data_IF_885843365634
#
_entry.id   IF_885843365634
#
_cell.length_a   1.000
_cell.length_b   1.000
_cell.length_c   1.000
_cell.angle_alpha   90.00
_cell.angle_beta   90.00
_cell.angle_gamma   90.00
#
_symmetry.space_group_name_H-M   'P 1'
#
loop_
_entity.id
_entity.type
_entity.pdbx_description
1 polymer ?
#
# COMPACT_ATOMS: atom_id res chain seq x y z
N UNK A 1 1.50 18.35 -2.80
CA UNK A 1 0.93 19.16 -3.05
C UNK A 1 0.17 18.89 -4.41
N UNK A 2 -1.45 18.78 -4.16
CA UNK A 2 -2.38 18.07 -5.27
C UNK A 2 -2.78 19.60 -6.17
N UNK A 3 -2.58 18.83 -7.84
CA UNK A 3 -2.65 19.70 -8.17
C UNK A 3 -4.74 20.09 -8.43
N UNK A 4 -5.38 21.00 -8.49
CA UNK A 4 -5.92 21.39 -9.03
C UNK A 4 -7.15 20.98 -10.23
N UNK A 5 -6.09 20.56 -11.17
CA UNK A 5 -6.43 20.64 -12.44
C UNK A 5 -7.50 19.63 -13.05
N UNK A 6 -7.43 18.53 -12.37
CA UNK A 6 -8.23 17.14 -12.20
C UNK A 6 -9.75 17.76 -12.11
N UNK A 7 -9.75 18.61 -10.99
CA UNK A 7 -10.41 19.33 -10.35
C UNK A 7 -12.34 20.24 -10.89
N UNK A 8 -10.79 20.78 -12.67
CA UNK A 8 -11.68 22.11 -13.39
C UNK A 8 -12.46 21.48 -14.42
N UNK A 9 -12.67 22.45 -15.32
CA UNK A 9 -13.64 21.67 -16.21
C UNK A 9 -12.70 21.38 -17.71
N UNK A 10 -13.11 20.86 -17.94
CA UNK A 10 -12.51 20.24 -19.39
C UNK A 10 -11.39 20.71 -20.33
N UNK A 11 -11.73 22.16 -19.89
CA UNK A 11 -10.46 22.97 -21.10
C UNK A 11 -9.33 22.74 -20.97
N UNK A 12 -9.66 23.07 -18.66
CA UNK A 12 -8.33 23.00 -18.36
C UNK A 12 -7.78 21.42 -17.99
N UNK A 13 -8.40 20.56 -17.77
CA UNK A 13 -7.94 18.97 -18.14
C UNK A 13 -6.99 18.60 -19.26
N UNK A 14 -8.14 18.84 -20.51
CA UNK A 14 -7.12 18.83 -21.76
C UNK A 14 -6.09 19.35 -22.16
N UNK A 15 -5.78 21.05 -21.39
CA UNK A 15 -3.56 21.49 -21.24
C UNK A 15 -3.18 20.06 -20.79
N UNK A 16 -3.85 19.94 -19.45
CA UNK A 16 -2.72 18.79 -18.64
C UNK A 16 -2.88 17.48 -19.40
N UNK A 17 -3.88 16.99 -19.64
CA UNK A 17 -4.02 15.68 -20.96
C UNK A 17 -2.69 15.80 -22.37
N UNK A 18 -2.48 17.00 -23.16
CA UNK A 18 -1.25 16.70 -23.68
C UNK A 18 -0.27 16.95 -22.90
N UNK A 19 0.09 17.77 -22.39
CA UNK A 19 1.48 17.69 -21.38
C UNK A 19 1.86 16.38 -21.02
N UNK A 20 1.07 15.29 -20.36
CA UNK A 20 0.86 13.91 -20.26
C UNK A 20 0.94 12.95 -21.54
N UNK A 21 0.86 13.86 -22.69
CA UNK A 21 1.01 13.04 -23.80
C UNK A 21 2.12 13.09 -24.50
N UNK A 22 3.05 14.50 -24.32
CA UNK A 22 4.39 14.25 -24.49
C UNK A 22 5.22 13.51 -23.34
N UNK A 23 4.86 14.00 -22.41
CA UNK A 23 6.27 13.95 -20.97
C UNK A 23 5.85 12.44 -21.07
N UNK A 24 4.89 11.82 -20.92
CA UNK A 24 4.38 9.99 -20.34
C UNK A 24 3.83 8.98 -21.42
N UNK A 25 3.75 9.90 -22.66
CA UNK A 25 3.21 9.07 -23.83
C UNK A 25 1.91 8.85 -23.86
N UNK A 26 0.90 9.09 -22.81
CA UNK A 26 -0.65 8.76 -22.89
C UNK A 26 -1.07 9.15 -23.96
N UNK A 27 -1.97 8.54 -24.60
CA UNK A 27 -2.62 8.66 -26.17
C UNK A 27 -4.39 9.01 -25.60
N UNK A 28 -4.86 9.14 -24.82
CA UNK A 28 -6.28 9.41 -24.35
C UNK A 28 -6.51 9.76 -22.69
N UNK A 29 -7.16 10.50 -22.71
CA UNK A 29 -7.81 10.96 -21.26
C UNK A 29 -8.15 9.66 -20.56
N UNK A 30 -7.82 9.82 -19.16
CA UNK A 30 -8.30 8.96 -18.03
C UNK A 30 -9.74 8.62 -18.25
N UNK A 31 -10.36 7.32 -18.06
CA UNK A 31 -12.11 7.66 -17.45
C UNK A 31 -12.00 8.12 -16.16
N UNK A 32 -13.62 8.95 -16.05
CA UNK A 32 -13.57 9.73 -14.89
C UNK A 32 -14.11 9.18 -13.71
N UNK A 33 -14.20 7.70 -14.14
CA UNK A 33 -14.61 6.99 -12.32
C UNK A 33 -13.49 6.25 -12.45
N UNK A 34 -12.20 6.03 -13.24
CA UNK A 34 -10.66 5.63 -12.50
C UNK A 34 -10.33 7.27 -12.02
N UNK A 35 -10.48 8.33 -12.16
CA UNK A 35 -10.01 9.44 -11.10
C UNK A 35 -10.70 9.52 -10.14
N UNK A 36 -12.09 9.95 -10.12
CA UNK A 36 -12.78 9.67 -8.87
C UNK A 36 -12.83 8.46 -7.91
N UNK A 37 -12.84 6.99 -8.31
CA UNK A 37 -12.07 6.01 -7.44
C UNK A 37 -10.99 6.21 -6.84
N UNK A 38 -9.69 6.69 -7.56
CA UNK A 38 -8.66 6.60 -7.07
C UNK A 38 -8.54 8.01 -6.11
N UNK A 39 -8.93 8.80 -6.54
CA UNK A 39 -9.33 10.23 -5.71
C UNK A 39 -10.08 9.70 -4.43
N UNK A 40 -11.34 9.32 -4.25
CA UNK A 40 -11.66 8.48 -2.93
C UNK A 40 -10.55 7.49 -2.13
N UNK A 41 -10.16 7.00 -2.99
CA UNK A 41 -9.00 5.77 -2.16
C UNK A 41 -7.33 6.24 -2.20
N UNK A 42 -8.06 7.51 -2.43
CA UNK A 42 -6.28 8.66 -1.88
C UNK A 42 -6.75 8.96 -0.55
N UNK A 43 -8.09 9.63 -0.08
CA UNK A 43 -8.38 10.20 1.03
C UNK A 43 -9.31 9.52 1.97
N UNK A 44 -10.00 8.40 2.04
CA UNK A 44 -10.56 7.29 2.44
C UNK A 44 -9.89 6.18 1.88
N UNK A 45 -8.98 5.98 2.01
CA UNK A 45 -8.48 4.35 1.74
C UNK A 45 -8.80 3.18 2.39
N UNK A 46 -8.96 3.55 3.62
CA UNK A 46 -9.26 2.48 4.72
C UNK A 46 -10.45 2.05 4.51
N UNK A 47 -11.57 3.10 3.91
CA UNK A 47 -13.09 2.92 4.10
C UNK A 47 -13.61 1.56 2.77
N UNK A 48 -12.40 2.54 1.41
CA UNK A 48 -12.64 2.09 0.26
C UNK A 48 -11.71 0.62 0.41
N UNK A 49 -10.87 0.14 1.32
CA UNK A 49 -10.46 -1.18 2.15
C UNK A 49 -11.35 -2.27 2.23
N UNK A 50 -12.54 -1.52 3.53
CA UNK A 50 -13.29 -2.65 4.09
C UNK A 50 -14.25 -2.62 3.01
N UNK A 51 -14.61 -2.09 2.21
CA UNK A 51 -15.31 -2.81 0.50
C UNK A 51 -14.47 -3.83 0.25
N UNK A 52 -13.50 -3.18 -0.20
CA UNK A 52 -12.19 -4.23 -1.10
C UNK A 52 -11.81 -5.51 -0.49
N UNK A 53 -11.60 -5.96 0.75
CA UNK A 53 -11.74 -6.83 2.16
C UNK A 53 -13.09 -7.95 2.03
N UNK A 54 -14.10 -7.12 2.02
CA UNK A 54 -15.55 -7.78 2.04
C UNK A 54 -15.78 -8.28 1.06
N UNK A 55 -15.27 -8.63 -0.55
CA UNK A 55 -15.52 -8.70 -1.65
C UNK A 55 -14.36 -9.61 -2.31
N UNK A 56 -13.58 -9.05 -2.16
CA UNK A 56 -12.13 -9.87 -3.14
C UNK A 56 -11.13 -10.63 -2.09
N UNK A 57 -10.82 -9.90 -0.56
CA UNK A 57 -9.84 -10.59 -0.17
C UNK A 57 -9.94 -12.04 0.89
N UNK A 58 -8.85 -12.30 0.24
CA UNK A 58 -9.24 -14.40 0.60
C UNK A 58 -7.98 -14.05 2.00
N UNK A 59 -8.34 -14.25 2.83
CA UNK A 59 -7.68 -15.04 4.45
C UNK A 59 -6.94 -15.88 4.03
N UNK A 60 -6.86 -16.83 3.35
CA UNK A 60 -5.88 -17.88 3.15
C UNK A 60 -4.68 -17.56 2.51
N UNK A 61 -4.75 -16.13 1.95
CA UNK A 61 -3.65 -15.76 0.59
C UNK A 61 -2.82 -15.12 1.96
N UNK A 62 -3.63 -14.38 2.93
CA UNK A 62 -2.98 -13.84 3.95
C UNK A 62 -1.78 -14.66 4.77
N UNK A 63 -2.56 -15.55 5.26
CA UNK A 63 -1.82 -16.43 6.04
C UNK A 63 -0.39 -17.04 5.38
N UNK A 64 -0.86 -17.71 4.28
CA UNK A 64 0.16 -17.90 3.46
C UNK A 64 1.34 -16.96 3.41
N UNK A 65 1.04 -15.62 3.10
CA UNK A 65 2.02 -14.53 3.07
C UNK A 65 2.58 -14.30 4.34
N UNK A 66 2.39 -14.66 5.34
CA UNK A 66 2.97 -14.50 6.84
C UNK A 66 4.02 -15.55 7.14
N UNK A 67 3.46 -16.74 6.41
CA UNK A 67 4.41 -17.99 6.46
C UNK A 67 5.95 -17.95 5.68
N UNK A 68 5.45 -17.52 4.20
CA UNK A 68 6.42 -16.70 3.38
C UNK A 68 7.56 -15.79 4.19
N UNK A 69 6.72 -14.28 5.42
CA UNK A 69 7.38 -13.15 5.25
C UNK A 69 8.53 -14.57 6.62
N UNK A 70 7.97 -15.31 7.07
CA UNK A 70 8.78 -15.93 8.68
C UNK A 70 9.62 -16.49 7.69
N UNK A 71 9.65 -17.34 6.77
CA UNK A 71 10.70 -17.93 5.70
C UNK A 71 11.61 -17.25 5.20
N UNK A 72 11.41 -16.13 4.52
CA UNK A 72 12.32 -15.24 4.05
C UNK A 72 13.20 -14.69 5.38
N UNK A 73 12.22 -13.94 6.55
CA UNK A 73 13.29 -13.93 8.07
C UNK A 73 13.89 -14.94 8.04
N UNK A 74 14.15 -15.76 7.83
CA UNK A 74 14.90 -16.78 8.28
C UNK A 74 16.00 -17.91 7.50
N UNK A 75 15.72 -17.27 6.46
CA UNK A 75 16.23 -17.50 5.52
C UNK A 75 17.47 -16.16 5.29
N UNK A 76 17.13 -15.45 5.29
CA UNK A 76 18.03 -13.87 5.97
C UNK A 76 18.81 -14.29 6.74
N UNK A 77 18.40 -14.45 8.14
CA UNK A 77 19.13 -15.10 9.62
C UNK A 77 20.59 -16.23 8.46
N UNK A 78 19.99 -16.98 8.02
CA UNK A 78 21.09 -17.92 7.76
C UNK A 78 21.88 -17.25 6.70
N UNK A 79 21.50 -15.97 5.95
CA UNK A 79 22.90 -15.74 4.89
C UNK A 79 23.37 -14.76 6.01
N UNK A 80 23.11 -14.00 7.16
CA UNK A 80 23.74 -13.36 8.36
C UNK A 80 24.93 -14.12 8.53
N UNK A 81 24.93 -15.07 9.26
CA UNK A 81 25.57 -16.49 9.78
C UNK A 81 26.70 -16.50 8.89
N UNK A 82 26.25 -16.89 7.49
CA UNK A 82 27.30 -17.01 6.56
C UNK A 82 28.11 -15.91 6.15
N UNK A 83 27.64 -15.00 6.27
CA UNK A 83 28.30 -13.12 5.93
C UNK A 83 29.98 -13.58 6.20
N UNK A 84 31.12 -13.28 5.25
CA UNK A 84 32.46 -13.03 5.50
C UNK A 84 32.55 -11.77 5.43
N UNK A 85 31.65 -10.44 4.90
CA UNK A 85 32.18 -9.52 5.09
C UNK A 85 31.80 -8.64 6.32
N UNK A 86 30.81 -9.07 7.48
CA UNK A 86 30.73 -8.13 8.23
C UNK A 86 30.79 -9.25 9.81
N UNK A 87 31.38 -8.43 10.69
CA UNK A 87 31.84 -8.79 12.21
C UNK A 87 30.69 -8.90 12.97
N UNK A 88 30.96 -9.69 13.49
CA UNK A 88 30.26 -10.52 14.64
C UNK A 88 28.78 -9.53 15.58
N UNK A 89 29.28 -8.38 16.21
CA UNK A 89 28.77 -7.56 16.69
C UNK A 89 27.54 -7.01 15.53
N UNK A 90 28.10 -6.42 14.44
CA UNK A 90 27.17 -5.90 13.15
C UNK A 90 26.44 -7.48 12.93
N UNK A 91 26.77 -8.48 12.84
CA UNK A 91 25.35 -9.58 12.37
C UNK A 91 24.56 -9.75 13.65
N UNK A 92 25.10 -9.76 14.95
CA UNK A 92 24.32 -9.88 16.06
C UNK A 92 23.08 -8.76 15.85
N UNK A 93 23.41 -7.26 15.53
CA UNK A 93 22.51 -6.38 15.53
C UNK A 93 21.61 -6.02 14.28
N UNK A 94 22.15 -6.68 13.13
CA UNK A 94 21.61 -7.54 12.16
C UNK A 94 20.18 -8.23 12.35
N UNK A 95 20.58 -9.16 13.15
CA UNK A 95 19.69 -10.98 13.60
C UNK A 95 18.38 -9.57 14.51
N UNK A 96 19.06 -8.94 15.35
CA UNK A 96 17.91 -8.11 16.13
C UNK A 96 16.95 -7.07 15.51
N UNK A 97 17.25 -7.10 14.72
CA UNK A 97 17.14 -6.02 13.43
C UNK A 97 16.01 -6.89 12.91
N UNK A 98 16.21 -7.77 12.14
CA UNK A 98 15.54 -8.55 11.61
C UNK A 98 14.29 -9.38 12.17
N UNK A 99 14.53 -9.76 13.78
CA UNK A 99 13.55 -9.85 14.13
C UNK A 99 12.48 -8.83 14.10
N UNK A 100 13.02 -7.77 14.82
CA UNK A 100 12.36 -6.42 15.06
C UNK A 100 11.29 -5.71 14.20
N UNK A 101 11.35 -6.52 12.64
CA UNK A 101 10.65 -6.10 11.78
C UNK A 101 9.18 -6.21 11.62
N UNK A 102 8.49 -5.67 11.91
CA UNK A 102 6.39 -5.81 11.93
C UNK A 102 5.96 -5.86 10.47
N UNK A 103 5.35 -7.26 10.11
CA UNK A 103 4.78 -7.56 8.86
C UNK A 103 3.53 -6.72 8.88
N UNK A 104 3.41 -6.16 7.84
CA UNK A 104 2.05 -5.56 7.73
C UNK A 104 1.31 -6.03 6.40
N UNK A 105 0.48 -6.92 6.52
CA UNK A 105 -0.03 -7.90 5.64
C UNK A 105 -1.11 -7.74 5.08
N UNK A 106 -1.73 -7.56 3.58
CA UNK A 106 -2.76 -7.04 3.63
C UNK A 106 -3.98 -5.32 4.02
N UNK A 107 -4.13 -5.72 5.19
CA UNK A 107 -5.50 -4.47 5.80
C UNK A 107 -4.94 -4.87 7.82
N UNK A 108 -5.29 -3.66 8.17
CA UNK A 108 -5.19 -3.69 9.75
C UNK A 108 -6.10 -4.12 10.40
N UNK A 109 -5.48 -5.24 11.19
CA UNK A 109 -7.03 -6.07 12.03
C UNK A 109 -8.59 -5.32 12.32
N UNK A 110 -8.40 -4.13 12.64
CA UNK A 110 -9.75 -3.59 13.15
C UNK A 110 -10.82 -3.29 11.72
N UNK A 111 -10.05 -3.93 10.41
CA UNK A 111 -10.83 -3.68 9.15
C UNK A 111 -11.50 -5.14 8.64
N UNK A 112 -11.15 -6.16 9.27
CA UNK A 112 -11.48 -7.72 9.04
C UNK A 112 -13.05 -7.14 9.84
N UNK A 113 -13.27 -6.73 11.18
CA UNK A 113 -14.48 -6.82 12.32
C UNK A 113 -15.58 -5.51 11.11
N UNK A 114 -16.71 -6.16 11.68
CA UNK A 114 -18.31 -5.45 10.85
C UNK A 114 -17.91 -4.29 11.59
N UNK A 115 -17.44 -3.70 12.83
CA UNK A 115 -17.48 -3.03 13.49
C UNK A 115 -16.52 -1.46 13.14
N UNK A 116 -17.44 -0.45 13.11
CA UNK A 116 -16.79 0.52 12.02
C UNK A 116 -16.36 2.21 13.13
N UNK A 117 -16.73 2.05 14.01
CA UNK A 117 -16.38 3.42 14.82
C UNK A 117 -14.77 3.70 14.63
N UNK A 118 -14.23 2.65 14.66
CA UNK A 118 -12.65 3.43 14.40
C UNK A 118 -12.27 3.82 13.03
N UNK A 119 -13.13 3.71 11.84
CA UNK A 119 -13.46 4.11 10.92
C UNK A 119 -14.06 5.82 10.96
N UNK A 120 -14.92 5.55 11.39
CA UNK A 120 -15.61 6.48 11.76
C UNK A 120 -15.29 7.62 12.54
N UNK A 121 -14.28 7.35 13.68
CA UNK A 121 -13.65 8.46 14.42
C UNK A 121 -12.11 8.70 13.34
N UNK A 122 -12.03 8.07 12.67
CA UNK A 122 -10.83 8.95 11.43
C UNK A 122 -11.60 9.49 10.53
N UNK A 123 -12.82 9.13 10.37
CA UNK A 123 -13.65 10.47 8.89
C UNK A 123 -14.43 11.04 10.27
N UNK A 124 -14.06 11.64 10.85
CA UNK A 124 -15.49 12.17 11.61
C UNK A 124 -15.60 13.76 11.71
N UNK A 125 -13.73 14.45 11.24
CA UNK A 125 -13.91 15.64 10.50
C UNK A 125 -13.79 16.32 8.89
#
# INVERSE_FOLDING_TARGET
MMHRIDNLPKRFRTIKDNFDHVFRGTTTERARTVICGNYVNTFMGFAVSKLYIKKYFDDNARNQSYEMIANIRKAFIDMLDDSTWMDSMSKTKAIEKAFAINAKIGYPDYLASDNVTQLEIQYAD
#
